data_IF_752961701153
#
_entry.id   IF_752961701153
#
_cell.length_a   1.000
_cell.length_b   1.000
_cell.length_c   1.000
_cell.angle_alpha   90.00
_cell.angle_beta   90.00
_cell.angle_gamma   90.00
#
_symmetry.space_group_name_H-M   'P 1'
#
loop_
_entity.id
_entity.type
_entity.pdbx_description
1 polymer ?
#
# COMPACT_ATOMS: atom_id res chain seq x y z
N UNK A 1 13.75 -1.83 -11.96
CA UNK A 1 13.98 -2.70 -10.93
C UNK A 1 15.23 -2.37 -10.04
N UNK A 2 16.09 -1.98 -10.33
CA UNK A 2 17.99 -2.09 -10.41
C UNK A 2 18.27 -1.13 -9.47
N UNK A 3 17.77 0.20 -9.93
CA UNK A 3 17.92 1.79 -8.42
C UNK A 3 17.17 1.64 -7.78
N UNK A 4 15.59 1.09 -7.70
CA UNK A 4 14.87 1.39 -6.78
C UNK A 4 15.23 -0.28 -5.53
N UNK A 5 16.52 -0.91 -6.23
CA UNK A 5 17.24 -2.17 -5.17
C UNK A 5 17.98 -1.60 -4.20
N UNK A 6 18.62 -0.19 -4.57
CA UNK A 6 19.73 0.47 -3.76
C UNK A 6 21.08 0.20 -4.47
N UNK A 7 20.73 -0.62 -6.48
CA UNK A 7 22.11 -0.77 -6.34
C UNK A 7 22.95 0.67 -7.30
N UNK A 8 24.18 1.28 -7.10
CA UNK A 8 24.75 2.43 -7.69
C UNK A 8 24.17 2.63 -8.66
N UNK A 9 24.16 4.12 -9.35
CA UNK A 9 23.75 4.27 -10.61
C UNK A 9 24.03 6.03 -11.01
N UNK A 10 24.53 6.62 -12.18
CA UNK A 10 24.96 7.15 -12.44
C UNK A 10 23.68 8.25 -12.60
N UNK A 11 23.84 9.44 -12.06
CA UNK A 11 23.26 10.68 -12.28
C UNK A 11 22.32 10.74 -13.75
N UNK A 12 23.10 10.45 -15.32
CA UNK A 12 22.73 10.42 -16.27
C UNK A 12 21.61 9.06 -16.49
N UNK A 13 21.89 7.98 -15.87
CA UNK A 13 20.75 7.23 -16.02
C UNK A 13 19.92 7.55 -14.92
N UNK A 14 19.95 7.97 -14.14
CA UNK A 14 18.58 8.63 -13.19
C UNK A 14 17.77 9.60 -14.06
N UNK A 15 18.51 10.23 -14.57
CA UNK A 15 17.41 11.21 -15.35
C UNK A 15 17.03 11.03 -16.91
N UNK A 16 18.06 9.77 -17.20
CA UNK A 16 17.32 9.48 -18.74
C UNK A 16 16.61 8.14 -18.32
N UNK A 17 15.74 7.57 -17.40
CA UNK A 17 14.75 6.90 -16.68
C UNK A 17 13.69 7.63 -16.53
N UNK A 18 14.08 9.12 -15.84
CA UNK A 18 13.53 10.05 -15.43
C UNK A 18 12.43 10.52 -16.64
N UNK A 19 13.10 11.22 -17.44
CA UNK A 19 12.30 11.26 -18.90
C UNK A 19 11.73 10.05 -19.28
N UNK A 20 11.84 8.98 -19.59
CA UNK A 20 11.67 7.64 -20.31
C UNK A 20 10.47 7.49 -19.30
N UNK A 21 10.33 7.30 -18.28
CA UNK A 21 9.23 7.48 -17.71
C UNK A 21 7.72 8.07 -17.52
N UNK A 22 8.22 9.81 -17.79
CA UNK A 22 7.47 10.48 -18.20
C UNK A 22 6.91 10.49 -19.77
N UNK A 23 7.51 9.90 -20.42
CA UNK A 23 6.90 9.12 -21.91
C UNK A 23 5.92 8.30 -21.82
N UNK A 24 6.46 7.15 -21.07
CA UNK A 24 5.99 5.87 -20.81
C UNK A 24 4.92 6.18 -19.71
N UNK A 25 4.64 7.02 -19.18
CA UNK A 25 3.58 7.27 -17.93
C UNK A 25 2.60 8.42 -18.86
N UNK A 26 2.75 9.53 -19.89
CA UNK A 26 2.06 10.26 -20.94
C UNK A 26 1.30 8.90 -21.68
N UNK A 27 1.75 8.15 -22.40
CA UNK A 27 1.14 7.13 -23.50
C UNK A 27 0.30 6.02 -22.41
N UNK A 28 0.54 6.26 -21.28
CA UNK A 28 -0.62 5.19 -20.64
C UNK A 28 -1.82 6.09 -20.16
N UNK A 29 -1.46 7.42 -19.87
CA UNK A 29 -2.84 8.43 -19.57
C UNK A 29 -3.49 8.42 -20.94
N UNK A 30 -2.88 8.87 -22.36
CA UNK A 30 -3.42 9.03 -23.69
C UNK A 30 -4.38 7.82 -23.70
N UNK A 31 -3.51 6.34 -23.49
CA UNK A 31 -4.29 5.08 -23.61
C UNK A 31 -5.83 5.11 -22.75
N UNK A 32 -5.37 5.42 -21.66
CA UNK A 32 -6.69 5.67 -20.83
C UNK A 32 -7.89 6.44 -21.33
N UNK A 33 -7.68 7.49 -21.61
CA UNK A 33 -8.34 8.46 -22.47
C UNK A 33 -8.87 8.07 -23.31
N UNK A 34 -8.11 7.24 -24.48
CA UNK A 34 -8.41 6.58 -26.08
C UNK A 34 -9.45 5.29 -25.38
N UNK A 35 -9.22 4.74 -23.97
CA UNK A 35 -10.07 3.93 -23.78
C UNK A 35 -11.40 4.00 -23.21
N UNK A 36 -11.54 4.99 -22.19
CA UNK A 36 -12.91 6.16 -22.35
C UNK A 36 -13.51 7.06 -23.12
N UNK A 37 -12.95 7.04 -23.70
CA UNK A 37 -13.61 8.48 -25.00
C UNK A 37 -13.67 9.48 -24.45
N UNK A 38 -12.42 9.84 -23.78
CA UNK A 38 -12.27 11.21 -23.36
C UNK A 38 -11.18 12.24 -23.63
N UNK A 39 -11.16 13.61 -24.55
CA UNK A 39 -10.73 14.16 -24.87
C UNK A 39 -9.05 14.64 -23.97
N UNK A 40 -7.90 14.05 -24.20
CA UNK A 40 -6.93 14.65 -23.17
C UNK A 40 -7.18 16.36 -22.68
N UNK A 41 -7.73 16.84 -24.20
CA UNK A 41 -8.01 18.42 -23.96
C UNK A 41 -8.94 19.07 -22.62
N UNK A 42 -9.83 17.99 -22.20
CA UNK A 42 -10.83 17.57 -21.10
C UNK A 42 -10.00 17.46 -19.71
N UNK A 43 -9.08 16.90 -19.76
CA UNK A 43 -8.43 16.73 -18.56
C UNK A 43 -8.35 17.83 -17.53
N UNK A 44 -8.36 17.74 -16.34
CA UNK A 44 -8.87 18.85 -15.66
C UNK A 44 -7.49 18.76 -14.96
N UNK A 45 -6.73 18.03 -14.91
CA UNK A 45 -5.53 17.76 -13.64
C UNK A 45 -5.49 16.27 -13.98
N UNK A 46 -3.99 15.83 -14.15
CA UNK A 46 -3.07 14.18 -14.29
C UNK A 46 -2.69 14.24 -12.88
N UNK A 47 -3.03 13.37 -12.19
CA UNK A 47 -2.50 12.99 -10.40
C UNK A 47 -0.60 11.80 -10.86
N UNK A 48 -0.19 12.27 -11.27
CA UNK A 48 0.84 11.58 -11.36
C UNK A 48 2.22 11.05 -10.01
N UNK A 49 1.63 10.31 -9.47
CA UNK A 49 2.58 9.62 -8.33
C UNK A 49 3.95 9.59 -8.55
N UNK A 50 4.33 8.74 -9.65
CA UNK A 50 6.01 8.76 -10.60
C UNK A 50 5.95 7.27 -9.97
N UNK A 51 7.62 6.84 -10.38
CA UNK A 51 7.98 5.43 -9.71
C UNK A 51 9.00 6.28 -8.39
N UNK A 52 8.91 5.39 -7.68
CA UNK A 52 9.80 5.18 -6.06
C UNK A 52 10.65 4.10 -6.59
N UNK A 53 11.81 5.51 -6.19
CA UNK A 53 13.18 5.18 -6.74
C UNK A 53 13.95 5.11 -5.61
N UNK A 54 14.02 5.84 -4.89
CA UNK A 54 14.24 5.82 -3.35
C UNK A 54 13.20 6.76 -2.06
N UNK A 55 13.71 5.83 -1.13
CA UNK A 55 12.33 6.62 0.17
C UNK A 55 12.74 6.29 1.71
N UNK A 56 13.22 7.76 2.31
CA UNK A 56 13.50 6.95 3.91
C UNK A 56 12.96 8.30 4.29
N UNK A 57 12.18 7.86 5.18
CA UNK A 57 10.83 8.13 5.89
C UNK A 57 11.76 8.46 7.29
N UNK A 58 12.50 7.90 7.47
CA UNK A 58 12.92 8.54 8.82
C UNK A 58 14.11 9.63 8.57
N UNK A 59 14.50 9.94 9.47
CA UNK A 59 15.84 10.93 9.15
C UNK A 59 17.29 10.45 9.50
N UNK A 60 18.14 11.18 8.94
CA UNK A 60 19.36 9.89 8.77
C UNK A 60 19.93 11.25 8.57
N UNK A 61 21.28 10.82 9.60
CA UNK A 61 22.78 11.73 8.95
C UNK A 61 23.45 11.97 7.41
N UNK A 62 23.14 13.21 6.69
CA UNK A 62 23.53 13.60 5.49
C UNK A 62 24.72 14.68 5.85
N UNK A 63 26.26 14.89 5.35
CA UNK A 63 27.09 15.71 5.44
C UNK A 63 26.59 16.50 6.66
N UNK A 64 26.65 15.79 7.65
CA UNK A 64 26.24 16.70 9.11
C UNK A 64 25.29 16.96 9.47
N UNK A 65 24.10 17.18 8.96
CA UNK A 65 22.46 17.33 8.39
C UNK A 65 21.69 16.21 9.09
N UNK A 66 20.55 15.92 9.54
CA UNK A 66 19.04 15.34 9.98
C UNK A 66 18.23 15.47 8.59
N UNK A 67 18.33 15.03 7.98
CA UNK A 67 17.17 14.79 7.16
C UNK A 67 16.44 13.69 6.27
N UNK A 68 15.47 13.65 5.93
CA UNK A 68 14.30 12.46 5.68
C UNK A 68 14.03 12.66 3.97
N UNK A 69 14.37 12.25 2.81
CA UNK A 69 14.40 12.29 1.55
C UNK A 69 13.20 11.00 0.98
N UNK A 70 12.73 11.37 -0.35
CA UNK A 70 12.18 10.66 -0.92
C UNK A 70 12.35 10.71 -2.48
N UNK A 71 12.55 9.99 -3.23
CA UNK A 71 12.89 10.07 -4.93
C UNK A 71 11.46 9.48 -5.51
N UNK A 72 10.29 10.42 -6.14
CA UNK A 72 10.04 9.80 -7.45
C UNK A 72 10.56 10.23 -8.47
N UNK A 73 10.32 9.79 -9.56
CA UNK A 73 10.95 9.93 -10.96
C UNK A 73 9.82 9.27 -12.18
N UNK A 74 9.41 9.96 -12.81
CA UNK A 74 8.98 10.40 -14.02
C UNK A 74 8.04 11.90 -14.52
N UNK A 75 9.05 12.17 -15.47
CA UNK A 75 9.34 13.53 -15.24
C UNK A 75 7.51 14.44 -16.09
N UNK A 76 7.30 15.23 -14.28
CA UNK A 76 5.77 15.68 -15.16
C UNK A 76 5.79 16.63 -16.02
N UNK A 77 6.74 17.09 -16.28
CA UNK A 77 6.91 18.39 -17.71
C UNK A 77 6.75 17.53 -18.94
N UNK A 78 7.53 16.27 -18.85
CA UNK A 78 6.95 15.58 -20.04
C UNK A 78 5.63 15.43 -20.34
N UNK A 79 5.19 14.26 -19.03
CA UNK A 79 3.54 14.15 -19.31
C UNK A 79 2.71 15.35 -19.50
N UNK A 80 2.57 16.72 -19.05
CA UNK A 80 2.10 17.75 -19.27
C UNK A 80 2.22 17.80 -20.57
N UNK A 81 3.40 17.99 -21.18
CA UNK A 81 3.59 18.38 -22.49
C UNK A 81 2.74 17.52 -23.67
N UNK A 82 3.24 15.85 -23.03
CA UNK A 82 2.36 14.89 -24.30
C UNK A 82 0.90 14.73 -24.22
N UNK A 83 0.65 15.30 -22.92
CA UNK A 83 -1.13 15.39 -22.75
C UNK A 83 -1.74 16.58 -22.69
N UNK A 84 -1.31 17.63 -23.13
CA UNK A 84 -1.40 18.87 -22.83
C UNK A 84 -2.54 19.59 -22.00
N UNK A 85 -2.41 18.57 -20.58
CA UNK A 85 -3.26 18.73 -19.32
C UNK A 85 -1.97 19.02 -18.50
N UNK A 86 -2.64 19.70 -17.34
CA UNK A 86 -2.11 19.87 -15.94
C UNK A 86 -1.60 18.92 -15.23
N UNK A 87 -0.15 18.74 -14.37
CA UNK A 87 0.49 17.78 -13.95
C UNK A 87 0.12 17.94 -12.35
N UNK A 88 -0.10 17.12 -11.32
CA UNK A 88 0.14 17.18 -10.01
C UNK A 88 1.47 15.78 -9.75
N UNK A 89 2.61 16.42 -9.62
CA UNK A 89 3.46 14.99 -9.31
C UNK A 89 4.12 15.69 -7.94
N UNK A 90 5.04 13.93 -7.14
CA UNK A 90 5.71 14.82 -6.34
C UNK A 90 5.11 14.98 -4.80
N UNK A 91 4.10 13.76 -4.90
CA UNK A 91 2.89 14.26 -3.89
C UNK A 91 3.74 13.93 -2.08
N UNK A 92 4.96 13.06 -2.38
CA UNK A 92 5.48 12.82 -0.81
C UNK A 92 6.12 13.95 -0.04
N UNK A 93 6.58 14.96 -0.99
CA UNK A 93 8.10 15.93 -0.42
C UNK A 93 6.96 17.02 0.69
N UNK A 94 6.48 17.99 0.10
CA UNK A 94 5.34 18.59 1.05
C UNK A 94 5.33 18.06 2.31
N UNK A 95 4.72 16.62 2.48
CA UNK A 95 3.97 15.86 3.89
C UNK A 95 5.88 15.77 4.85
N UNK A 96 6.84 15.35 3.46
CA UNK A 96 8.40 14.98 4.55
C UNK A 96 8.94 16.48 5.26
N UNK A 97 8.39 17.90 4.31
CA UNK A 97 8.75 18.95 4.80
C UNK A 97 8.32 19.39 6.10
N UNK A 98 6.84 19.17 6.36
CA UNK A 98 6.09 19.35 7.36
C UNK A 98 6.65 17.94 8.33
N UNK A 99 7.41 17.34 8.44
CA UNK A 99 8.14 16.59 9.10
C UNK A 99 7.28 15.34 9.49
N UNK A 100 6.72 14.82 8.58
CA UNK A 100 6.16 13.85 8.27
C UNK A 100 6.54 12.42 7.63
N UNK A 101 6.50 11.26 7.32
CA UNK A 101 7.10 10.37 6.36
C UNK A 101 7.20 10.12 5.13
N UNK A 102 6.08 11.35 4.97
CA UNK A 102 5.98 10.93 3.25
C UNK A 102 4.48 9.86 2.99
N UNK A 103 4.43 8.84 3.82
CA UNK A 103 3.72 7.76 3.86
C UNK A 103 2.97 7.00 4.64
N UNK A 104 2.15 6.43 4.68
CA UNK A 104 1.26 6.61 3.32
C UNK A 104 0.43 7.88 3.22
N UNK A 105 0.02 8.42 2.11
CA UNK A 105 -0.91 8.95 1.66
C UNK A 105 -2.31 8.64 1.59
N UNK A 106 -2.26 7.57 1.04
CA UNK A 106 -3.65 6.74 0.98
C UNK A 106 -4.83 7.17 1.85
N UNK A 107 -4.48 6.86 3.12
CA UNK A 107 -5.05 6.79 4.37
C UNK A 107 -6.08 8.64 4.02
N UNK A 108 -5.68 9.43 3.43
CA UNK A 108 -6.64 10.31 3.10
C UNK A 108 -7.79 10.37 2.13
N UNK A 109 -7.76 9.59 1.08
CA UNK A 109 -8.44 8.90 0.68
C UNK A 109 -9.21 8.11 0.68
N UNK A 110 -8.69 6.95 1.38
CA UNK A 110 -9.66 6.32 2.71
C UNK A 110 -10.92 6.94 3.25
N UNK A 111 -10.30 7.92 3.84
CA UNK A 111 -10.86 8.80 4.90
C UNK A 111 -12.06 9.81 3.87
N UNK A 112 -11.90 10.01 2.87
CA UNK A 112 -13.14 10.95 1.79
C UNK A 112 -13.98 9.75 1.53
N UNK A 113 -13.51 8.70 1.12
CA UNK A 113 -14.36 7.81 -0.06
C UNK A 113 -15.38 7.04 1.06
N UNK A 114 -14.65 6.61 2.29
CA UNK A 114 -15.02 5.38 2.86
C UNK A 114 -15.63 5.94 4.18
N UNK A 115 -15.44 7.13 5.14
CA UNK A 115 -16.21 7.53 5.71
C UNK A 115 -17.58 7.75 5.97
N UNK A 116 -18.16 7.05 7.19
CA UNK A 116 -19.54 7.34 7.51
C UNK A 116 -19.93 7.91 8.71
N UNK A 117 -21.14 8.27 8.92
CA UNK A 117 -21.49 9.07 10.25
C UNK A 117 -22.05 7.57 10.96
N UNK A 118 -22.29 6.90 10.76
CA UNK A 118 -22.86 5.42 11.79
C UNK A 118 -21.80 4.29 12.02
N UNK A 119 -21.32 4.13 10.65
CA UNK A 119 -20.47 3.51 10.60
C UNK A 119 -19.35 2.98 10.58
N UNK A 120 -18.33 2.63 12.07
CA UNK A 120 -16.89 2.50 11.73
C UNK A 120 -16.12 1.58 10.86
N UNK A 121 -15.41 1.87 10.47
CA UNK A 121 -14.65 1.30 8.93
C UNK A 121 -13.53 1.03 8.99
N UNK A 122 -12.48 0.01 8.52
CA UNK A 122 -11.82 -0.66 7.97
C UNK A 122 -11.11 -0.42 6.63
N UNK A 123 -10.17 0.36 6.14
CA UNK A 123 -9.84 0.07 4.67
C UNK A 123 -8.49 -1.30 4.90
N UNK A 124 -8.27 -1.84 4.43
CA UNK A 124 -7.64 -3.06 4.46
C UNK A 124 -7.26 -3.69 2.92
N UNK A 125 -5.83 -2.72 3.02
CA UNK A 125 -5.05 -3.21 1.84
C UNK A 125 -3.83 -4.74 1.88
N UNK A 126 -4.29 -5.82 1.23
CA UNK A 126 -3.41 -6.38 1.03
C UNK A 126 -2.23 -7.02 -0.09
N UNK A 127 -1.23 -5.94 -0.20
CA UNK A 127 0.01 -6.17 -0.38
C UNK A 127 0.32 -7.39 -0.58
N UNK A 128 2.22 -6.54 -0.72
CA UNK A 128 3.06 -7.83 -0.23
C UNK A 128 2.82 -7.48 1.47
N UNK A 129 2.33 -6.39 1.92
CA UNK A 129 2.53 -6.00 3.39
C UNK A 129 0.82 -5.83 3.50
N UNK A 130 0.81 -6.32 4.60
CA UNK A 130 -0.86 -5.54 5.07
C UNK A 130 -1.12 -4.82 5.92
N UNK A 131 -1.72 -3.70 5.30
CA UNK A 131 -2.03 -2.46 6.13
C UNK A 131 -3.38 -2.26 6.13
N UNK A 132 -3.62 -0.96 7.39
CA UNK A 132 -4.80 -0.77 7.11
C UNK A 132 -5.29 1.14 7.46
N UNK A 133 -6.15 1.41 7.30
CA UNK A 133 -6.70 2.78 7.27
C UNK A 133 -8.13 2.83 8.26
N UNK A 134 -7.89 3.12 9.17
CA UNK A 134 -8.73 2.56 10.46
C UNK A 134 -9.54 4.19 10.89
N UNK A 135 -11.21 4.20 10.43
CA UNK A 135 -11.70 5.10 10.12
C UNK A 135 -13.03 5.26 10.96
N UNK A 136 -13.02 5.87 12.25
CA UNK A 136 -14.52 5.51 12.87
C UNK A 136 -15.44 6.44 12.35
N UNK A 137 -16.81 6.22 13.33
CA UNK A 137 -18.12 6.44 12.85
C UNK A 137 -17.70 8.03 12.88
N UNK A 138 -18.66 8.78 11.94
CA UNK A 138 -18.78 10.33 12.10
C UNK A 138 -16.91 11.03 12.33
N UNK A 139 -16.11 10.31 11.52
CA UNK A 139 -14.94 11.07 11.53
C UNK A 139 -14.16 12.04 11.48
N UNK A 140 -13.73 13.12 12.22
CA UNK A 140 -12.70 14.46 11.96
C UNK A 140 -11.52 13.62 11.27
N UNK A 141 -10.45 14.06 10.19
CA UNK A 141 -9.36 13.62 10.00
C UNK A 141 -8.36 13.45 10.68
N UNK A 142 -8.45 13.55 12.33
CA UNK A 142 -7.41 13.65 13.30
C UNK A 142 -8.09 12.10 13.81
N UNK A 143 -8.78 11.87 13.66
CA UNK A 143 -9.63 10.32 14.21
C UNK A 143 -9.01 9.43 13.62
N UNK A 144 -8.65 10.42 12.12
CA UNK A 144 -7.97 9.12 11.39
C UNK A 144 -6.71 8.14 11.83
N UNK A 145 -6.53 6.46 11.83
CA UNK A 145 -4.64 6.32 11.82
C UNK A 145 -4.72 5.30 10.86
N UNK A 146 -3.27 4.74 11.30
CA UNK A 146 -3.05 3.61 10.08
C UNK A 146 -2.04 3.00 10.18
N UNK A 147 -1.53 1.74 10.10
CA UNK A 147 -0.28 1.25 10.38
C UNK A 147 -0.30 0.18 9.52
N UNK A 148 0.86 -0.97 9.33
CA UNK A 148 0.98 -1.98 9.17
C UNK A 148 0.67 -3.07 9.90
N UNK A 149 -0.20 -4.16 9.55
CA UNK A 149 -0.51 -5.56 10.32
C UNK A 149 0.37 -6.62 10.17
N UNK A 150 1.26 -6.55 8.91
CA UNK A 150 1.91 -8.13 8.83
C UNK A 150 2.41 -8.38 7.71
N UNK A 151 2.72 -9.35 7.10
CA UNK A 151 2.76 -10.11 5.98
C UNK A 151 1.24 -10.04 5.35
N UNK A 152 1.30 -9.44 3.91
CA UNK A 152 0.45 -9.93 3.17
C UNK A 152 0.26 -10.75 2.07
N UNK A 153 0.72 -10.59 1.02
CA UNK A 153 1.14 -11.63 -0.26
C UNK A 153 2.63 -11.88 0.11
N UNK A 154 3.30 -10.96 0.36
CA UNK A 154 4.98 -11.68 0.37
C UNK A 154 5.68 -12.66 0.43
N UNK A 155 5.20 -13.19 1.70
CA UNK A 155 5.01 -14.64 2.19
C UNK A 155 4.58 -15.73 1.64
N UNK A 156 3.35 -15.32 1.11
CA UNK A 156 2.89 -16.66 0.00
C UNK A 156 3.38 -16.99 -1.44
N UNK A 157 3.40 -15.46 -1.74
CA UNK A 157 3.93 -15.76 -3.34
C UNK A 157 5.59 -15.87 -3.18
N UNK A 158 6.89 -15.74 -2.18
CA UNK A 158 7.60 -16.55 -2.02
C UNK A 158 7.72 -17.87 -2.16
N UNK A 159 6.82 -18.38 -1.32
CA UNK A 159 6.70 -20.36 -1.04
C UNK A 159 6.21 -20.87 -2.40
N UNK A 160 4.89 -19.85 -3.18
CA UNK A 160 4.90 -20.31 -4.45
C UNK A 160 6.02 -20.10 -5.47
N UNK A 161 6.67 -18.85 -5.69
CA UNK A 161 7.85 -19.18 -6.25
C UNK A 161 8.49 -20.57 -6.00
N UNK A 162 9.33 -20.24 -4.61
CA UNK A 162 9.95 -21.87 -4.26
C UNK A 162 9.43 -23.03 -4.75
N UNK A 163 8.33 -23.32 -4.72
CA UNK A 163 8.19 -25.11 -4.51
C UNK A 163 7.41 -25.01 -6.11
N UNK A 164 7.84 -23.77 -6.91
CA UNK A 164 7.13 -24.35 -8.31
C UNK A 164 8.24 -23.70 -8.95
N UNK A 165 9.50 -23.79 -8.75
CA UNK A 165 10.22 -23.40 -9.33
C UNK A 165 10.45 -21.86 -10.54
N UNK A 166 9.88 -21.25 -9.75
CA UNK A 166 9.34 -19.84 -10.32
C UNK A 166 8.46 -19.84 -11.78
N UNK A 167 8.13 -21.18 -11.79
CA UNK A 167 6.48 -21.19 -13.22
C UNK A 167 5.63 -20.15 -12.53
N UNK A 168 5.72 -20.23 -11.19
CA UNK A 168 4.22 -19.44 -10.64
C UNK A 168 4.34 -18.44 -9.75
N UNK A 169 3.80 -17.51 -9.45
CA UNK A 169 4.75 -16.24 -8.74
C UNK A 169 3.43 -16.04 -7.41
N UNK A 170 2.04 -16.32 -7.59
CA UNK A 170 1.61 -16.10 -6.31
C UNK A 170 0.26 -17.29 -6.48
N UNK A 171 -0.52 -17.58 -5.28
CA UNK A 171 -1.44 -18.75 -5.20
C UNK A 171 -2.80 -18.14 -5.96
N UNK A 172 -2.72 -18.40 -7.07
CA UNK A 172 -4.19 -18.12 -7.68
C UNK A 172 -5.76 -18.32 -7.37
N UNK A 173 -6.08 -17.30 -6.50
CA UNK A 173 -7.37 -17.47 -5.58
C UNK A 173 -7.26 -18.24 -4.62
N UNK A 174 -5.91 -18.58 -3.89
CA UNK A 174 -5.77 -19.01 -2.85
C UNK A 174 -5.79 -20.94 -2.62
N UNK A 175 -5.96 -21.07 -4.04
CA UNK A 175 -6.36 -22.56 -4.42
C UNK A 175 -5.34 -23.83 -3.60
N UNK A 176 -4.12 -23.42 -3.46
CA UNK A 176 -2.78 -24.06 -2.95
C UNK A 176 -2.92 -24.08 -1.76
N UNK A 177 -2.92 -22.96 -0.99
CA UNK A 177 -3.13 -22.82 0.53
C UNK A 177 -4.81 -23.98 0.54
N UNK A 178 -5.80 -23.72 -0.27
CA UNK A 178 -6.51 -24.42 0.33
C UNK A 178 -6.45 -25.59 0.65
N UNK A 179 -5.81 -26.49 -0.13
CA UNK A 179 -5.64 -28.06 -0.32
C UNK A 179 -4.37 -27.95 0.34
N UNK A 180 -4.01 -27.64 1.04
CA UNK A 180 -2.80 -27.84 2.71
C UNK A 180 -3.59 -27.67 3.88
N UNK A 181 -2.63 -28.05 4.54
CA UNK A 181 -2.81 -28.41 6.49
C UNK A 181 -1.92 -26.86 6.89
N UNK A 182 -2.68 -26.59 8.13
CA UNK A 182 -1.79 -25.78 8.99
C UNK A 182 -0.70 -26.42 9.63
N UNK A 183 0.61 -25.67 9.71
CA UNK A 183 0.92 -26.27 10.89
C UNK A 183 1.05 -25.19 11.96
N UNK A 184 -0.18 -25.64 12.95
CA UNK A 184 -0.32 -24.88 14.21
C UNK A 184 0.57 -24.17 14.77
N UNK A 185 1.66 -24.85 15.61
CA UNK A 185 2.91 -25.10 16.61
C UNK A 185 3.59 -23.82 15.39
N UNK A 186 4.04 -23.95 14.42
CA UNK A 186 4.62 -22.95 13.45
C UNK A 186 4.07 -21.29 13.70
N UNK A 187 2.91 -21.82 13.20
CA UNK A 187 1.94 -20.39 13.48
C UNK A 187 2.10 -19.67 14.74
N UNK A 188 1.52 -20.69 16.07
CA UNK A 188 1.72 -20.06 17.38
C UNK A 188 2.95 -19.47 17.91
N UNK A 189 4.19 -20.02 17.20
CA UNK A 189 5.52 -18.90 17.42
C UNK A 189 5.78 -17.65 16.63
N UNK A 190 5.30 -18.21 15.14
CA UNK A 190 5.56 -16.63 14.33
C UNK A 190 4.38 -15.37 15.04
N UNK A 191 3.05 -15.63 15.72
CA UNK A 191 2.52 -14.22 16.15
C UNK A 191 2.99 -14.31 17.64
N UNK A 192 3.68 -15.00 18.19
CA UNK A 192 4.41 -14.95 19.15
C UNK A 192 5.65 -13.80 18.74
N UNK A 193 6.34 -13.37 17.80
CA UNK A 193 7.13 -13.15 17.62
C UNK A 193 7.14 -11.70 17.97
N UNK A 194 8.27 -10.79 18.51
CA UNK A 194 8.44 -9.96 18.93
C UNK A 194 7.85 -8.40 17.78
N UNK A 195 8.09 -8.55 16.52
CA UNK A 195 7.72 -7.33 15.80
C UNK A 195 6.31 -7.61 15.60
N UNK A 196 5.41 -8.54 15.88
CA UNK A 196 4.09 -8.55 15.55
C UNK A 196 3.77 -7.96 17.15
N UNK A 197 4.54 -7.60 18.04
CA UNK A 197 4.25 -7.20 19.24
C UNK A 197 4.27 -5.23 19.30
N UNK A 198 4.75 -5.08 18.19
CA UNK A 198 5.22 -3.45 18.16
C UNK A 198 4.07 -3.05 18.19
N UNK A 199 3.48 -1.71 18.94
CA UNK A 199 2.39 -0.24 19.38
C UNK A 199 2.96 0.13 17.88
N UNK A 200 1.35 0.55 17.38
CA UNK A 200 1.49 1.44 15.98
C UNK A 200 1.75 3.38 16.70
N UNK A 201 2.64 3.79 16.25
CA UNK A 201 2.52 3.42 14.37
C UNK A 201 3.74 2.61 14.25
N UNK A 202 3.57 2.09 12.79
CA UNK A 202 4.87 0.64 12.82
C UNK A 202 4.19 0.25 11.21
N UNK A 203 5.74 0.04 10.72
CA UNK A 203 6.00 -0.27 9.21
C UNK A 203 6.57 -1.57 8.96
N UNK A 204 6.22 -2.25 8.15
CA UNK A 204 6.98 -3.36 8.06
C UNK A 204 7.59 -3.54 6.24
N UNK A 205 8.48 -4.22 5.83
CA UNK A 205 8.99 -4.25 4.48
C UNK A 205 9.46 -5.67 4.69
N UNK A 206 10.17 -5.93 2.98
CA UNK A 206 11.09 -7.58 2.73
C UNK A 206 12.34 -7.47 3.85
N UNK A 207 12.67 -6.69 5.01
CA UNK A 207 13.68 -6.48 5.71
C UNK A 207 12.84 -8.10 6.92
N UNK A 208 11.58 -7.45 7.50
CA UNK A 208 11.03 -8.68 8.39
C UNK A 208 10.32 -9.81 8.20
N UNK A 209 10.09 -9.54 6.22
CA UNK A 209 8.86 -10.85 6.24
C UNK A 209 9.19 -10.92 4.67
N UNK A 210 10.33 -10.90 4.12
CA UNK A 210 11.35 -11.13 2.65
C UNK A 210 11.62 -12.77 2.97
N UNK A 211 12.62 -12.87 2.09
CA UNK A 211 12.81 -14.29 1.90
C UNK A 211 14.03 -14.91 3.07
N UNK A 212 14.79 -13.96 3.63
CA UNK A 212 15.36 -14.72 5.11
C UNK A 212 14.02 -15.22 5.86
N UNK A 213 13.01 -14.20 6.06
CA UNK A 213 11.93 -15.44 6.74
C UNK A 213 11.07 -16.71 6.49
N UNK A 214 11.51 -16.60 5.19
CA UNK A 214 11.15 -17.47 4.46
C UNK A 214 12.19 -18.67 4.50
N UNK A 215 13.33 -18.77 4.10
CA UNK A 215 14.03 -19.74 4.89
C UNK A 215 14.04 -20.01 6.25
N UNK A 216 14.56 -19.04 6.65
CA UNK A 216 14.09 -19.35 8.05
C UNK A 216 12.85 -20.34 8.89
N UNK A 217 11.89 -20.51 8.34
CA UNK A 217 10.46 -20.78 9.11
C UNK A 217 9.84 -21.93 8.17
N UNK A 218 10.01 -21.48 7.08
CA UNK A 218 9.20 -22.40 5.89
C UNK A 218 9.81 -23.23 5.39
N UNK A 219 11.27 -23.20 4.99
CA UNK A 219 11.84 -24.11 4.19
C UNK A 219 12.85 -25.37 5.21
N UNK A 220 12.54 -25.43 6.64
CA UNK A 220 13.48 -26.15 7.22
C UNK A 220 13.02 -27.67 6.81
N UNK A 221 11.70 -28.24 6.56
CA UNK A 221 11.53 -29.48 6.62
C UNK A 221 11.09 -30.14 5.25
N UNK A 222 11.50 -31.50 4.47
CA UNK A 222 10.49 -31.72 3.42
C UNK A 222 9.07 -31.55 3.67
N UNK A 223 8.80 -30.55 3.24
CA UNK A 223 6.66 -30.50 3.51
C UNK A 223 6.40 -30.66 1.73
N UNK A 224 5.07 -31.10 1.97
CA UNK A 224 3.96 -30.68 1.16
C UNK A 224 4.09 -29.78 0.61
N UNK A 225 3.90 -28.98 -1.11
CA UNK A 225 4.07 -27.29 -1.50
C UNK A 225 3.26 -26.74 -0.43
N UNK A 226 1.40 -27.63 -0.78
CA UNK A 226 0.15 -27.00 0.14
C UNK A 226 0.59 -26.55 1.37
N UNK A 227 1.35 -27.34 2.03
CA UNK A 227 1.37 -26.61 3.81
C UNK A 227 1.88 -25.51 3.85
N UNK A 228 3.33 -25.28 3.60
CA UNK A 228 3.87 -24.19 3.62
C UNK A 228 2.97 -22.65 3.24
N UNK A 229 2.27 -23.15 2.15
CA UNK A 229 1.48 -22.29 1.59
C UNK A 229 0.50 -21.76 2.24
N UNK A 230 -0.92 -22.90 3.07
CA UNK A 230 -1.50 -22.83 3.90
C UNK A 230 -1.14 -22.22 5.09
N UNK A 231 0.15 -22.54 5.51
CA UNK A 231 0.43 -21.90 6.92
C UNK A 231 0.92 -20.10 6.86
N UNK A 232 1.33 -19.78 5.51
CA UNK A 232 1.27 -18.88 5.65
C UNK A 232 0.81 -17.90 5.11
N UNK A 233 -0.59 -18.26 4.45
CA UNK A 233 -1.88 -17.69 4.29
C UNK A 233 -2.33 -17.21 5.27
N UNK A 234 -2.83 -18.51 6.82
CA UNK A 234 -3.28 -18.33 8.06
C UNK A 234 -2.57 -16.97 8.65
N UNK A 235 -1.30 -17.05 8.46
CA UNK A 235 -0.33 -16.11 9.05
C UNK A 235 -0.46 -15.13 8.76
N UNK A 236 -1.13 -14.57 7.06
CA UNK A 236 -1.54 -13.30 7.43
C UNK A 236 -2.87 -13.45 7.76
N UNK A 237 -3.84 -13.95 7.94
CA UNK A 237 -5.05 -13.53 8.25
C UNK A 237 -5.14 -13.63 9.84
N UNK A 238 -4.28 -14.40 10.46
CA UNK A 238 -4.09 -14.03 11.86
C UNK A 238 -3.57 -12.90 12.67
N UNK A 239 -2.60 -12.66 11.64
CA UNK A 239 -1.92 -11.55 12.07
C UNK A 239 -2.40 -10.55 11.61
N UNK A 240 -3.26 -10.09 10.98
CA UNK A 240 -4.48 -9.67 10.85
C UNK A 240 -5.30 -9.19 11.74
N UNK A 241 -5.90 -10.25 12.00
CA UNK A 241 -6.88 -10.21 13.06
C UNK A 241 -6.51 -9.64 14.64
N UNK A 242 -5.53 -10.51 14.77
CA UNK A 242 -4.44 -10.17 16.16
C UNK A 242 -4.18 -9.02 16.42
N UNK A 243 -3.97 -8.04 15.25
CA UNK A 243 -3.44 -6.96 15.12
C UNK A 243 -4.44 -5.63 15.26
N UNK A 244 -5.51 -6.12 14.88
CA UNK A 244 -7.35 -5.53 14.94
C UNK A 244 -7.76 -5.44 16.24
N UNK A 245 -7.96 -6.91 16.65
CA UNK A 245 -7.97 -7.37 18.04
C UNK A 245 -7.25 -5.97 19.28
N UNK A 246 -6.25 -5.85 19.18
CA UNK A 246 -5.16 -5.57 19.86
C UNK A 246 -5.55 -3.87 19.94
N UNK A 247 -4.99 -3.39 19.05
CA UNK A 247 -5.12 -2.02 18.67
C UNK A 247 -5.96 -1.31 17.79
N UNK A 248 -7.40 -1.55 17.37
CA UNK A 248 -8.35 -1.47 16.90
C UNK A 248 -9.61 -1.64 17.71
N UNK A 249 -9.88 -2.76 17.97
CA UNK A 249 -11.55 -3.09 18.34
C UNK A 249 -11.46 -3.06 19.73
N UNK A 250 -10.47 -2.35 20.70
CA UNK A 250 -10.83 -2.19 21.81
C UNK A 250 -10.91 -0.68 22.06
N UNK A 251 -11.11 0.09 20.88
CA UNK A 251 -11.18 1.67 20.76
C UNK A 251 -11.83 2.30 19.91
N UNK A 252 -12.25 1.35 18.71
CA UNK A 252 -13.17 2.03 17.85
C UNK A 252 -14.48 0.68 17.50
N UNK A 253 -15.39 1.05 17.75
CA UNK A 253 -16.58 0.00 17.11
C UNK A 253 -16.50 -0.11 15.16
N UNK A 254 -15.83 -0.90 15.12
CA UNK A 254 -16.03 -1.43 13.68
C UNK A 254 -16.82 -2.36 13.43
N UNK A 255 -17.52 -1.77 11.99
CA UNK A 255 -18.47 -2.49 11.56
C UNK A 255 -18.39 -3.64 10.12
N UNK A 256 -17.29 -2.94 9.45
CA UNK A 256 -16.78 -3.22 8.14
C UNK A 256 -15.20 -3.45 7.77
N UNK A 257 -15.22 -3.84 7.28
CA UNK A 257 -13.50 -4.85 7.23
C UNK A 257 -13.37 -4.30 5.34
N UNK A 258 -13.17 -3.26 4.50
CA UNK A 258 -13.21 -2.97 2.81
C UNK A 258 -11.45 -3.34 2.73
N UNK A 259 -11.67 -4.44 1.53
CA UNK A 259 -10.16 -5.05 1.47
C UNK A 259 -10.07 -4.72 -0.11
N UNK A 260 -8.76 -4.34 0.10
CA UNK A 260 -8.45 -3.99 -1.48
C UNK A 260 -6.90 -4.82 -1.57
N UNK A 261 -6.22 -4.55 -2.79
CA UNK A 261 -4.98 -4.83 -3.18
C UNK A 261 -5.18 -6.19 -3.51
N UNK A 262 -3.78 -7.32 -4.07
CA UNK A 262 -4.24 -8.50 -4.78
C UNK A 262 -4.51 -9.20 -3.90
N UNK A 263 -4.60 -9.58 -2.95
CA UNK A 263 -4.72 -10.57 -1.59
C UNK A 263 -6.65 -10.57 -1.37
N UNK A 264 -7.10 -9.02 -1.69
CA UNK A 264 -8.72 -9.44 -1.81
C UNK A 264 -9.39 -10.01 -2.84
N UNK A 265 -8.60 -10.85 -3.67
CA UNK A 265 -8.38 -11.74 -5.04
C UNK A 265 -8.43 -13.24 -4.21
N UNK A 266 -7.89 -13.60 -3.37
CA UNK A 266 -7.34 -15.03 -2.30
C UNK A 266 -8.77 -14.51 -1.92
N UNK A 267 -9.51 -16.13 -2.63
CA UNK A 267 -10.64 -16.30 -2.08
C UNK A 267 -10.80 -16.91 -1.10
N UNK A 268 -9.45 -17.71 -0.93
CA UNK A 268 -9.72 -18.93 0.61
C UNK A 268 -9.34 -17.58 1.61
N UNK A 269 -8.27 -16.87 1.64
CA UNK A 269 -7.59 -16.08 2.44
C UNK A 269 -8.63 -15.26 3.13
N UNK A 270 -9.69 -14.67 1.82
CA UNK A 270 -10.86 -13.57 2.39
C UNK A 270 -12.22 -14.65 3.56
N UNK A 271 -11.97 -16.01 3.32
CA UNK A 271 -13.01 -17.19 3.84
C UNK A 271 -12.16 -16.81 5.51
N UNK A 272 -10.99 -17.07 5.61
CA UNK A 272 -10.42 -16.98 6.65
C UNK A 272 -10.27 -16.22 7.15
N UNK A 273 -10.70 -14.60 6.70
CA UNK A 273 -10.79 -13.50 7.74
C UNK A 273 -12.28 -13.42 8.02
N UNK A 274 -13.23 -13.77 7.14
CA UNK A 274 -14.40 -13.49 7.52
C UNK A 274 -14.98 -14.66 8.90
N UNK A 275 -14.37 -15.97 8.66
CA UNK A 275 -14.49 -17.01 9.56
C UNK A 275 -13.31 -16.33 11.08
N UNK A 276 -12.91 -15.65 11.15
CA UNK A 276 -12.32 -15.30 12.04
C UNK A 276 -12.33 -13.59 13.00
N UNK A 277 -13.39 -13.30 12.22
CA UNK A 277 -14.01 -11.82 12.31
C UNK A 277 -16.05 -12.04 11.75
N UNK A 278 -16.47 -13.05 12.60
CA UNK A 278 -17.79 -13.17 12.50
C UNK A 278 -18.38 -11.93 12.74
N UNK A 279 -18.18 -11.26 13.20
CA UNK A 279 -18.87 -10.04 13.65
C UNK A 279 -19.31 -8.41 12.42
N UNK A 280 -18.19 -8.69 11.93
CA UNK A 280 -17.74 -7.91 11.18
C UNK A 280 -18.25 -8.21 9.96
N UNK A 281 -18.80 -7.28 8.47
CA UNK A 281 -18.79 -7.34 7.34
C UNK A 281 -17.70 -6.96 6.77
N UNK A 282 -16.99 -8.22 6.07
CA UNK A 282 -16.06 -8.18 4.82
C UNK A 282 -16.68 -7.83 3.51
N UNK A 283 -16.05 -6.71 3.03
CA UNK A 283 -16.77 -6.43 1.54
C UNK A 283 -15.31 -6.58 0.54
N UNK A 284 -15.31 -6.38 -0.91
CA UNK A 284 -14.21 -5.80 -1.32
C UNK A 284 -14.29 -4.28 -1.79
N UNK A 285 -13.34 -3.60 -1.71
CA UNK A 285 -13.20 -2.15 -2.05
C UNK A 285 -14.60 -1.81 -3.28
N UNK A 286 -14.17 -2.74 -4.64
CA UNK A 286 -15.27 -2.51 -5.30
C UNK A 286 -16.13 -2.23 -5.04
N UNK A 287 -17.52 -3.16 -4.15
CA UNK A 287 -18.59 -2.80 -3.39
C UNK A 287 -18.85 -1.12 -3.01
N UNK A 288 -17.76 -0.43 -3.41
CA UNK A 288 -18.03 0.92 -2.49
C UNK A 288 -17.04 1.69 -3.64
N UNK A 289 -17.26 1.59 -5.28
CA UNK A 289 -16.48 2.38 -6.04
C UNK A 289 -15.45 2.42 -6.26
N UNK A 290 -14.68 1.89 -5.59
CA UNK A 290 -13.13 1.65 -5.50
C UNK A 290 -12.75 -0.01 -5.81
N UNK A 291 -12.17 0.21 -7.70
CA UNK A 291 -12.15 -1.14 -7.54
C UNK A 291 -10.34 -1.69 -6.99
N UNK A 292 -10.58 -2.94 -6.54
CA UNK A 292 -9.35 -3.57 -6.27
C UNK A 292 -7.96 -2.86 -7.07
N UNK A 293 -7.72 -3.34 -8.32
CA UNK A 293 -6.66 -2.62 -9.11
C UNK A 293 -6.44 -1.30 -9.37
N UNK A 294 -7.61 -0.77 -9.22
CA UNK A 294 -7.37 0.98 -9.77
C UNK A 294 -7.39 1.98 -8.46
N UNK A 295 -7.37 1.36 -7.16
CA UNK A 295 -7.37 2.05 -6.04
C UNK A 295 -6.30 3.46 -5.83
N UNK A 296 -5.29 2.60 -5.98
CA UNK A 296 -4.04 3.83 -5.73
C UNK A 296 -3.71 4.47 -6.83
N UNK A 297 -4.45 4.28 -8.47
CA UNK A 297 -4.45 5.48 -9.13
C UNK A 297 -5.42 6.68 -9.07
N UNK A 298 -6.54 5.84 -8.35
CA UNK A 298 -7.86 6.96 -8.27
C UNK A 298 -7.19 7.45 -6.99
N UNK A 299 -6.58 7.16 -5.55
CA UNK A 299 -5.92 7.47 -4.69
C UNK A 299 -5.26 9.04 -5.66
N UNK A 300 -4.10 8.78 -6.25
CA UNK A 300 -3.46 10.34 -6.97
C UNK A 300 -4.14 11.04 -7.34
N UNK A 301 -5.43 10.78 -8.24
CA UNK A 301 -6.16 11.15 -8.93
C UNK A 301 -6.93 12.22 -8.15
N UNK A 302 -7.25 11.61 -6.74
CA UNK A 302 -8.05 12.67 -5.62
C UNK A 302 -7.03 13.68 -5.20
N UNK A 303 -5.77 13.16 -4.88
CA UNK A 303 -4.94 13.97 -4.67
C UNK A 303 -4.54 15.14 -5.58
N UNK A 304 -4.72 14.91 -6.51
CA UNK A 304 -3.93 15.82 -7.65
C UNK A 304 -5.21 17.14 -7.58
N UNK A 305 -6.58 16.20 -7.52
CA UNK A 305 -8.05 17.35 -7.37
C UNK A 305 -7.63 18.31 -5.93
N UNK A 306 -7.57 17.75 -5.04
CA UNK A 306 -6.97 18.45 -4.00
C UNK A 306 -6.02 19.26 -4.04
N UNK A 307 -5.17 19.39 -4.59
CA UNK A 307 -4.09 19.89 -4.83
C UNK A 307 -4.08 21.42 -5.56
N UNK A 308 -5.08 21.10 -6.97
CA UNK A 308 -5.23 21.76 -7.58
C UNK A 308 -6.50 23.15 -6.69
N UNK A 309 -7.29 22.38 -5.89
CA UNK A 309 -7.62 23.10 -4.81
C UNK A 309 -7.47 24.17 -3.55
N UNK A 310 -5.87 24.13 -3.69
CA UNK A 310 -5.45 24.24 -2.46
C UNK A 310 -5.91 23.35 -1.05
N UNK A 311 -6.14 22.08 -1.06
CA UNK A 311 -6.57 21.14 -0.09
C UNK A 311 -5.64 20.07 0.28
N UNK A 312 -5.58 19.95 2.04
CA UNK A 312 -4.38 19.13 2.31
C UNK A 312 -4.86 17.87 1.92
N UNK A 313 -3.20 17.15 1.00
CA UNK A 313 -3.62 15.74 0.89
C UNK A 313 -3.19 14.90 1.70
N UNK A 314 -2.77 15.12 3.17
CA UNK A 314 -2.12 14.41 3.94
C UNK A 314 -2.73 13.88 5.30
N UNK A 315 -2.65 12.88 6.16
CA UNK A 315 -3.40 13.16 7.45
C UNK A 315 -2.09 12.87 8.66
N UNK A 316 -1.94 14.04 9.36
CA UNK A 316 -0.82 14.29 10.55
C UNK A 316 -0.82 12.84 11.52
N UNK A 317 -1.89 12.39 11.52
CA UNK A 317 -1.90 11.41 12.89
C UNK A 317 -1.37 9.86 12.08
N UNK A 318 -1.51 9.96 10.89
CA UNK A 318 -0.93 8.98 10.00
C UNK A 318 0.56 9.09 9.29
N UNK A 319 1.12 9.95 9.01
CA UNK A 319 2.28 10.82 8.34
C UNK A 319 3.15 10.97 9.50
N UNK A 320 3.15 11.64 10.31
CA UNK A 320 3.78 12.31 11.63
C UNK A 320 4.25 13.63 11.17
N UNK A 321 3.22 14.28 10.42
CA UNK A 321 3.88 15.24 9.97
C UNK A 321 3.12 16.22 11.02
N UNK A 322 3.84 17.70 11.16
CA UNK A 322 3.36 18.36 12.56
C UNK A 322 1.87 19.24 12.33
N UNK A 323 1.25 19.15 10.67
CA UNK A 323 0.08 19.72 10.38
C UNK A 323 -0.16 19.15 9.21
N UNK A 324 -1.77 19.22 8.75
CA UNK A 324 -2.51 19.02 7.45
C UNK A 324 -1.46 19.87 6.13
N UNK A 325 -1.18 19.42 5.44
CA UNK A 325 -0.11 20.07 4.14
C UNK A 325 -1.25 19.89 2.74
N UNK A 326 -1.03 20.52 1.92
CA UNK A 326 -1.39 20.64 0.06
C UNK A 326 -0.15 19.86 0.07
N UNK A 327 -0.38 18.69 -0.54
CA UNK A 327 0.94 17.60 -1.01
C UNK A 327 0.61 18.07 -2.72
N UNK A 328 1.97 17.82 -3.44
CA UNK A 328 2.08 17.55 -4.86
C UNK A 328 2.79 18.86 -5.52
N UNK A 329 3.42 19.22 -6.44
CA UNK A 329 3.67 20.23 -7.08
C UNK A 329 2.80 19.77 -8.70
N UNK A 330 2.09 21.33 -9.02
CA UNK A 330 1.48 21.72 -10.50
C UNK A 330 2.45 22.05 -11.35
N UNK A 331 2.33 20.91 -12.32
CA UNK A 331 3.35 21.31 -13.91
C UNK A 331 1.98 22.06 -14.72
N UNK A 332 2.17 22.47 -15.11
CA UNK A 332 1.88 22.79 -16.94
C UNK A 332 2.29 22.92 -17.98
N UNK A 333 1.26 22.25 -18.86
CA UNK A 333 1.63 22.14 -20.24
C UNK A 333 2.38 23.34 -20.69
#
# INVERSE_FOLDING_TARGET
AHVASGHPSSASAISQMNFLLGELFSEAALAVCRRAKVSPKKLSVIGSHGQTIYHQGTRSREAGREISSTMQIAEPAVIAERTGAPVVADFRSADMAAGGQGAPLVPMVDYLLLRDTREGRVALNIGGIANVTVIPAGPNPEDVFGFDTGPGNMVIDALVRHFTKGRRTFDGGGKQAARGESDEALLGRLLRLSIFQRKPPRSFGREEFGEAFVKRFFLRKRLRAEDPVRTATELTARSIVATLNRFVFRRVKIHRLIVSGGGAKNKFLMKRLQELLPEITINPSDDFGLPIDAKEAIAFAILADRTMHGLPGNLPSVTGARRSVVVGKIVRP
#
